data_IF_965876516952
#
_entry.id   IF_965876516952
#
_cell.length_a   1.000
_cell.length_b   1.000
_cell.length_c   1.000
_cell.angle_alpha   90.00
_cell.angle_beta   90.00
_cell.angle_gamma   90.00
#
_symmetry.space_group_name_H-M   'P 1'
#
loop_
_entity.id
_entity.type
_entity.pdbx_description
1 polymer ?
#
# COMPACT_ATOMS: atom_id res chain seq x y z
N UNK A 1 -37.89 -0.95 7.26
CA UNK A 1 -37.20 -1.78 6.00
C UNK A 1 -35.98 -2.19 7.16
N UNK A 2 -36.04 -3.64 7.30
CA UNK A 2 -34.91 -4.20 8.27
C UNK A 2 -34.04 -4.53 7.06
N UNK A 3 -32.78 -4.16 7.01
CA UNK A 3 -32.12 -4.77 5.38
C UNK A 3 -31.23 -5.91 6.30
N UNK A 4 -31.23 -6.88 5.11
CA UNK A 4 -30.90 -8.18 5.58
C UNK A 4 -28.97 -7.71 5.46
N UNK A 5 -27.90 -9.06 6.34
CA UNK A 5 -27.11 -8.83 6.78
C UNK A 5 -26.58 -8.79 5.14
N UNK A 6 -25.39 -8.13 4.84
CA UNK A 6 -24.40 -8.77 3.62
C UNK A 6 -23.68 -9.62 3.64
N UNK A 7 -24.09 -10.22 2.70
CA UNK A 7 -23.64 -11.36 2.27
C UNK A 7 -21.69 -11.70 2.77
N UNK A 8 -21.24 -10.75 2.46
CA UNK A 8 -19.62 -10.79 3.25
C UNK A 8 -19.78 -9.54 4.20
N UNK A 9 -19.13 -9.95 5.22
CA UNK A 9 -19.10 -9.20 6.60
C UNK A 9 -17.80 -7.78 5.94
N UNK A 10 -18.07 -6.62 6.55
CA UNK A 10 -17.38 -5.73 5.92
C UNK A 10 -15.76 -6.06 6.61
N UNK A 11 -15.75 -6.43 7.75
CA UNK A 11 -14.19 -7.53 8.13
C UNK A 11 -12.92 -7.82 7.08
N UNK A 12 -14.12 -8.72 6.31
CA UNK A 12 -13.34 -9.35 4.99
C UNK A 12 -13.23 -8.37 4.00
N UNK A 13 -13.46 -7.04 3.90
CA UNK A 13 -13.17 -6.21 2.49
C UNK A 13 -12.98 -4.99 3.28
N UNK A 14 -12.78 -4.77 4.42
CA UNK A 14 -12.81 -3.26 4.81
C UNK A 14 -10.92 -3.24 5.11
N UNK A 15 -10.26 -2.24 4.65
CA UNK A 15 -9.43 -1.52 4.27
C UNK A 15 -8.88 -0.68 6.11
N UNK A 16 -9.47 -0.79 6.68
CA UNK A 16 -9.78 0.21 7.75
C UNK A 16 -9.15 -1.14 9.08
N UNK A 17 -9.00 -2.11 9.49
CA UNK A 17 -7.77 -3.26 10.23
C UNK A 17 -6.30 -2.39 9.82
N UNK A 18 -6.13 -2.20 8.57
CA UNK A 18 -4.89 -1.99 8.08
C UNK A 18 -4.15 -0.70 8.27
N UNK A 19 -5.66 0.78 8.32
CA UNK A 19 -5.24 1.72 8.56
C UNK A 19 -4.83 2.37 10.00
N UNK A 20 -5.25 1.57 10.87
CA UNK A 20 -5.44 1.38 12.19
C UNK A 20 -4.06 0.89 12.76
N UNK A 21 -3.43 -0.06 12.01
CA UNK A 21 -1.97 -0.46 12.45
C UNK A 21 -1.29 0.32 11.39
N UNK A 22 -1.67 1.36 10.87
CA UNK A 22 -0.13 1.92 9.96
C UNK A 22 0.38 1.20 8.61
N UNK A 23 -0.59 -0.18 7.99
CA UNK A 23 -0.12 -0.57 7.34
C UNK A 23 -0.05 -0.33 5.96
N UNK A 24 0.43 -0.51 4.81
CA UNK A 24 -0.28 -0.71 3.46
C UNK A 24 -1.50 -0.76 3.14
N UNK A 25 -2.22 -0.37 2.55
CA UNK A 25 -4.02 -0.44 2.49
C UNK A 25 -4.68 -1.32 1.25
N UNK A 26 -3.24 -1.45 0.22
CA UNK A 26 -3.02 -2.38 -1.14
C UNK A 26 -2.16 -2.85 -0.83
N UNK A 27 -1.70 -3.80 -2.49
CA UNK A 27 -0.50 -4.57 -2.82
C UNK A 27 0.19 -3.95 -3.43
N UNK A 28 0.37 -2.20 -3.55
CA UNK A 28 1.31 -1.81 -5.02
C UNK A 28 2.41 -1.99 -4.51
N UNK A 29 3.02 -2.05 -3.69
CA UNK A 29 4.58 -2.23 -3.43
C UNK A 29 4.91 -3.76 -4.14
N UNK A 30 3.64 -4.68 -3.85
CA UNK A 30 4.08 -6.11 -4.69
C UNK A 30 3.54 -6.14 -5.67
N UNK A 31 2.52 -5.18 -6.21
CA UNK A 31 2.36 -5.56 -7.92
C UNK A 31 3.74 -4.34 -8.87
N UNK A 32 4.04 -3.42 -7.87
CA UNK A 32 5.36 -2.77 -8.29
C UNK A 32 6.48 -3.44 -8.55
N UNK A 33 6.58 -4.71 -7.37
CA UNK A 33 7.63 -5.48 -7.37
C UNK A 33 7.96 -6.68 -8.32
N UNK A 34 6.60 -7.30 -8.90
CA UNK A 34 6.01 -7.87 -9.71
C UNK A 34 6.47 -7.51 -11.24
N UNK A 35 5.71 -6.08 -11.22
CA UNK A 35 5.85 -5.41 -12.41
C UNK A 35 7.54 -5.24 -13.27
N UNK A 36 8.62 -4.57 -11.89
CA UNK A 36 9.99 -4.67 -11.81
C UNK A 36 10.38 -5.95 -12.40
N UNK A 37 10.13 -7.37 -11.34
CA UNK A 37 10.54 -8.05 -11.69
C UNK A 37 10.61 -9.05 -13.14
N UNK A 38 9.20 -8.69 -13.78
CA UNK A 38 8.87 -9.35 -14.89
C UNK A 38 9.54 -8.79 -16.07
N UNK A 39 9.81 -7.47 -15.68
CA UNK A 39 10.79 -6.72 -16.88
C UNK A 39 12.45 -7.24 -16.48
N UNK A 40 12.70 -7.87 -15.61
CA UNK A 40 13.94 -8.15 -15.26
C UNK A 40 14.25 -9.41 -15.88
N UNK A 41 13.32 -10.62 -15.86
CA UNK A 41 12.64 -11.40 -16.66
C UNK A 41 12.79 -11.54 -17.87
N UNK A 42 12.17 -10.81 -18.11
CA UNK A 42 11.97 -9.97 -19.50
C UNK A 42 11.45 -11.41 -20.76
N UNK A 43 11.08 -12.55 -20.15
CA UNK A 43 10.22 -13.56 -20.66
C UNK A 43 8.83 -14.13 -19.97
N UNK A 44 7.54 -14.13 -20.58
CA UNK A 44 6.48 -14.62 -20.04
C UNK A 44 6.72 -15.79 -19.00
N UNK A 45 7.20 -16.85 -19.58
CA UNK A 45 7.76 -18.61 -19.47
C UNK A 45 9.20 -18.40 -18.93
N UNK A 46 10.06 -18.44 -18.73
CA UNK A 46 11.70 -18.46 -18.48
C UNK A 46 11.50 -20.08 -17.71
N UNK A 47 12.59 -20.61 -18.60
CA UNK A 47 12.80 -22.06 -17.76
C UNK A 47 13.81 -21.49 -16.44
N UNK A 48 13.20 -22.61 -15.26
CA UNK A 48 13.70 -22.43 -14.25
C UNK A 48 15.05 -21.80 -13.44
N UNK A 49 15.96 -22.43 -14.81
CA UNK A 49 17.53 -21.84 -14.75
C UNK A 49 17.56 -20.66 -15.15
N UNK A 50 16.43 -20.36 -16.35
CA UNK A 50 16.86 -18.48 -16.76
C UNK A 50 16.18 -17.59 -15.72
N UNK A 51 15.07 -18.24 -14.85
CA UNK A 51 14.38 -17.58 -13.59
C UNK A 51 15.66 -17.43 -12.77
N UNK A 52 16.22 -18.19 -12.27
CA UNK A 52 17.33 -18.32 -10.67
C UNK A 52 18.19 -17.34 -10.88
N UNK A 53 18.62 -16.66 -12.24
CA UNK A 53 19.88 -15.83 -11.65
C UNK A 53 18.93 -14.17 -11.60
N UNK A 54 17.59 -13.52 -12.48
CA UNK A 54 17.32 -12.64 -11.58
C UNK A 54 16.45 -12.33 -10.46
N UNK A 55 16.14 -13.94 -9.85
CA UNK A 55 15.88 -13.75 -8.30
C UNK A 55 17.22 -13.66 -7.49
N UNK A 56 18.33 -14.12 -8.00
CA UNK A 56 19.39 -14.00 -7.16
C UNK A 56 19.79 -12.54 -7.34
N UNK A 57 19.48 -11.62 -7.80
CA UNK A 57 19.59 -10.27 -8.67
C UNK A 57 18.56 -9.24 -7.64
N UNK A 58 17.64 -9.83 -7.58
CA UNK A 58 16.40 -8.73 -6.61
C UNK A 58 16.85 -9.68 -5.56
N UNK A 59 17.11 -10.57 -5.14
CA UNK A 59 17.49 -11.16 -3.98
C UNK A 59 18.76 -10.20 -2.76
N UNK A 60 19.34 -10.04 -4.06
CA UNK A 60 21.13 -9.43 -3.65
C UNK A 60 20.53 -7.40 -3.78
N UNK A 61 19.62 -7.47 -4.61
CA UNK A 61 19.17 -5.60 -4.29
C UNK A 61 18.25 -5.48 -3.23
N UNK A 62 17.55 -6.62 -2.62
CA UNK A 62 16.43 -6.55 -1.41
C UNK A 62 17.54 -6.41 -0.43
N UNK A 63 18.80 -7.42 -0.16
CA UNK A 63 19.52 -7.37 0.99
C UNK A 63 20.40 -5.97 1.43
N UNK A 64 20.93 -5.44 0.30
CA UNK A 64 21.37 -3.93 -0.30
C UNK A 64 20.43 -2.91 0.52
N UNK A 65 19.56 -3.18 0.30
CA UNK A 65 18.32 -2.00 0.91
C UNK A 65 18.23 -2.04 1.87
N UNK A 66 18.19 -3.52 2.30
CA UNK A 66 17.78 -3.45 4.34
C UNK A 66 18.88 -3.19 4.89
N UNK A 67 20.07 -3.47 4.26
CA UNK A 67 21.61 -2.79 5.19
C UNK A 67 21.32 -1.41 4.85
N UNK A 68 21.06 -0.85 4.01
CA UNK A 68 20.90 0.45 3.73
C UNK A 68 20.36 1.35 4.99
N UNK A 69 18.98 0.99 5.13
CA UNK A 69 17.88 1.48 6.04
C UNK A 69 18.10 0.99 7.61
N UNK A 70 18.90 -0.54 7.62
CA UNK A 70 19.97 -0.27 9.26
C UNK A 70 21.00 0.61 9.07
N UNK A 71 21.68 0.75 7.92
CA UNK A 71 22.79 1.89 8.31
C UNK A 71 22.44 2.98 9.02
N UNK A 72 21.29 3.43 9.26
CA UNK A 72 20.85 4.94 9.33
C UNK A 72 20.41 5.70 7.56
N UNK A 73 21.44 5.33 6.51
CA UNK A 73 20.95 5.80 5.43
C UNK A 73 19.80 6.18 6.02
N UNK A 74 19.35 7.41 5.14
CA UNK A 74 18.05 7.85 5.42
C UNK A 74 17.30 7.34 3.83
N UNK A 75 16.10 6.96 4.39
CA UNK A 75 15.35 6.12 3.13
C UNK A 75 14.72 7.23 1.97
N UNK A 76 14.67 7.16 0.60
CA UNK A 76 14.38 7.75 -0.23
C UNK A 76 12.84 8.79 0.59
N UNK A 77 13.30 10.00 0.21
CA UNK A 77 12.04 10.62 1.06
C UNK A 77 10.77 10.51 0.14
N UNK A 78 9.81 10.22 0.85
CA UNK A 78 8.20 10.09 -0.04
C UNK A 78 8.13 12.04 -0.59
N UNK A 79 7.31 11.73 -1.47
CA UNK A 79 6.87 13.25 -1.69
C UNK A 79 6.10 13.50 -0.56
N UNK A 80 6.32 15.10 -0.15
CA UNK A 80 5.65 15.82 0.94
C UNK A 80 4.15 15.94 0.44
N UNK A 81 3.34 15.97 -0.63
CA UNK A 81 2.07 15.91 -0.90
C UNK A 81 1.44 13.98 -0.77
N UNK A 82 2.10 13.54 -0.54
CA UNK A 82 1.73 11.81 -0.21
C UNK A 82 1.50 12.07 1.24
N UNK A 83 2.64 12.63 1.65
CA UNK A 83 2.90 12.77 2.75
C UNK A 83 1.47 13.48 3.97
N UNK A 84 1.12 14.47 3.20
CA UNK A 84 0.11 15.58 4.04
C UNK A 84 -1.26 14.27 3.72
N UNK A 85 -1.60 14.20 2.38
CA UNK A 85 -2.58 13.24 2.00
C UNK A 85 -2.94 12.12 2.86
N UNK A 86 -1.80 11.42 3.92
CA UNK A 86 -1.93 10.14 4.15
C UNK A 86 -2.35 10.88 5.45
N UNK A 87 -1.38 11.73 6.14
CA UNK A 87 -1.92 12.58 7.47
C UNK A 87 -3.78 13.05 7.21
N UNK A 88 -3.52 13.66 6.74
CA UNK A 88 -5.04 14.32 6.59
C UNK A 88 -6.02 12.98 6.62
N UNK A 89 -6.05 11.81 5.67
CA UNK A 89 -6.88 10.71 5.70
C UNK A 89 -6.60 10.19 7.46
N UNK A 90 -5.48 9.32 7.64
CA UNK A 90 -5.50 9.56 9.48
C UNK A 90 -6.31 10.20 10.75
N UNK A 91 -6.38 11.47 10.18
CA UNK A 91 -7.15 12.65 10.96
C UNK A 91 -8.94 12.74 10.50
N UNK A 92 -8.92 12.34 9.65
CA UNK A 92 -10.47 11.80 9.15
C UNK A 92 -10.69 10.44 9.60
N UNK A 93 -10.33 9.64 9.33
CA UNK A 93 -10.13 8.10 10.29
C UNK A 93 -10.18 8.09 11.61
N UNK A 94 -9.56 9.08 12.13
CA UNK A 94 -9.75 9.27 13.88
C UNK A 94 -10.86 10.02 14.31
N UNK A 95 -11.56 11.12 13.37
CA UNK A 95 -12.71 11.63 14.04
C UNK A 95 -14.06 10.65 13.25
N UNK A 96 -13.83 10.01 12.92
CA UNK A 96 -15.34 8.90 12.29
C UNK A 96 -16.35 8.95 12.76
N UNK A 97 -16.23 9.10 14.12
CA UNK A 97 -16.69 8.50 15.21
C UNK A 97 -17.86 10.06 15.52
N UNK A 98 -17.31 11.03 15.75
CA UNK A 98 -17.75 12.38 16.66
C UNK A 98 -18.10 13.65 14.98
N UNK A 99 -17.70 13.00 13.23
CA UNK A 99 -17.79 13.65 12.74
C UNK A 99 -19.14 13.52 11.73
N UNK A 100 -20.54 13.99 11.67
CA UNK A 100 -21.79 13.71 10.67
C UNK A 100 -21.07 13.52 9.14
N UNK A 101 -22.13 12.09 8.78
CA UNK A 101 -21.46 11.54 7.91
C UNK A 101 -21.50 12.48 6.48
N UNK A 102 -22.18 13.54 6.20
CA UNK A 102 -21.87 14.18 5.00
C UNK A 102 -21.25 14.99 5.09
N UNK A 103 -20.26 15.10 5.85
CA UNK A 103 -18.82 15.85 6.30
C UNK A 103 -17.46 15.31 6.18
N UNK A 104 -18.05 13.31 6.44
CA UNK A 104 -17.07 12.77 6.31
C UNK A 104 -17.05 12.80 4.89
N UNK A 105 -17.97 12.15 4.14
CA UNK A 105 -18.00 12.16 2.91
C UNK A 105 -17.47 13.22 2.00
N UNK A 106 -17.90 14.27 2.37
CA UNK A 106 -16.95 15.48 1.90
C UNK A 106 -15.44 15.56 2.20
N UNK A 107 -15.03 15.52 2.74
CA UNK A 107 -13.84 15.10 3.46
C UNK A 107 -12.43 14.41 2.67
N UNK A 108 -13.24 13.00 2.48
CA UNK A 108 -12.82 12.32 1.81
C UNK A 108 -12.85 12.34 0.21
N UNK A 109 -13.89 12.76 -0.30
CA UNK A 109 -14.21 13.75 -1.57
C UNK A 109 -13.01 14.70 -1.97
N UNK A 110 -12.43 15.51 -1.19
CA UNK A 110 -11.80 16.61 -1.20
C UNK A 110 -10.20 15.57 -1.52
N UNK A 111 -9.80 14.51 -0.81
CA UNK A 111 -8.63 13.56 -1.06
C UNK A 111 -8.69 13.50 -2.11
N UNK A 112 -9.76 12.93 -2.72
CA UNK A 112 -9.80 11.79 -4.36
C UNK A 112 -9.45 12.72 -5.39
N UNK A 113 -10.02 13.40 -5.33
CA UNK A 113 -10.10 14.74 -6.94
C UNK A 113 -8.53 15.59 -6.94
N UNK A 114 -8.02 15.48 -6.13
CA UNK A 114 -6.85 16.41 -6.11
C UNK A 114 -5.47 15.61 -6.53
#
# INVERSE_FOLDING_TARGET
>A
MIRAPPRFPPAFWSAQPLAEQGLPRGNNSVESWHSRSSKVVGVSHPGVWRFISPLQQEQKATGDRLKARLSSQQPRKQRKAVLAKEAALERISKNVRDMPLNDFFRAIAHQLIQ
#
